data_IF_455619471349
#
_entry.id   IF_455619471349
#
_cell.length_a   1.000
_cell.length_b   1.000
_cell.length_c   1.000
_cell.angle_alpha   90.00
_cell.angle_beta   90.00
_cell.angle_gamma   90.00
#
_symmetry.space_group_name_H-M   'P 1'
#
loop_
_entity.id
_entity.type
_entity.pdbx_description
1 polymer ?
#
# COMPACT_ATOMS: atom_id res chain seq x y z
N UNK A 1 6.22 -34.01 -19.48
CA UNK A 1 6.41 -32.50 -20.26
C UNK A 1 5.16 -32.29 -20.14
N UNK A 2 4.72 -31.18 -18.92
CA UNK A 2 3.42 -30.67 -19.20
C UNK A 2 3.46 -29.46 -19.97
N UNK A 3 2.76 -28.90 -20.59
CA UNK A 3 2.96 -27.86 -21.60
C UNK A 3 2.50 -26.30 -20.40
N UNK A 4 3.14 -25.59 -20.09
CA UNK A 4 2.82 -24.28 -19.43
C UNK A 4 1.98 -23.65 -20.95
N UNK A 5 0.81 -22.99 -21.04
CA UNK A 5 0.06 -22.03 -22.03
C UNK A 5 0.64 -20.69 -20.86
N UNK A 6 1.61 -19.84 -21.56
CA UNK A 6 1.56 -19.10 -21.17
C UNK A 6 0.48 -17.95 -22.00
N UNK A 7 -0.52 -17.68 -20.99
CA UNK A 7 -1.51 -16.87 -21.89
C UNK A 7 -0.93 -15.65 -21.51
N UNK A 8 -0.28 -14.72 -22.06
CA UNK A 8 0.09 -13.48 -22.65
C UNK A 8 -1.48 -12.79 -22.94
N UNK A 9 -2.19 -12.20 -21.92
CA UNK A 9 -3.25 -11.52 -22.27
C UNK A 9 -2.47 -10.32 -22.70
N UNK A 10 -3.10 -9.83 -23.75
CA UNK A 10 -2.74 -8.38 -23.99
C UNK A 10 -2.96 -7.66 -22.75
N UNK A 11 -2.15 -6.73 -22.22
CA UNK A 11 -2.05 -5.60 -20.97
C UNK A 11 -2.18 -4.50 -21.96
N UNK A 12 -4.05 -4.99 -22.07
CA UNK A 12 -4.82 -3.42 -22.11
C UNK A 12 -3.59 -2.01 -22.07
N UNK A 13 -3.08 -1.01 -22.34
CA UNK A 13 -2.30 -0.30 -22.09
C UNK A 13 -2.98 0.81 -21.35
N UNK A 14 -3.52 0.09 -20.29
CA UNK A 14 -4.39 0.96 -19.23
C UNK A 14 -3.52 2.25 -19.23
N UNK A 15 -3.86 3.50 -19.50
CA UNK A 15 -2.81 4.74 -19.35
C UNK A 15 -2.91 5.21 -17.84
N UNK A 16 -2.06 4.42 -17.40
CA UNK A 16 -1.20 4.59 -15.75
C UNK A 16 -1.05 6.05 -15.77
N UNK A 17 -0.54 7.05 -16.74
CA UNK A 17 -0.73 8.45 -16.07
C UNK A 17 -2.27 9.61 -15.53
N UNK A 18 -3.26 8.94 -16.50
CA UNK A 18 -4.26 9.68 -16.07
C UNK A 18 -4.80 8.47 -14.99
N UNK A 19 -4.90 7.30 -14.73
CA UNK A 19 -4.89 6.66 -13.51
C UNK A 19 -4.41 6.90 -12.25
N UNK A 20 -3.25 7.48 -12.25
CA UNK A 20 -2.74 8.32 -11.56
C UNK A 20 -2.70 9.36 -10.60
N UNK A 21 -3.13 10.07 -11.94
CA UNK A 21 -3.53 11.88 -11.58
C UNK A 21 -4.74 11.74 -11.04
N UNK A 22 -5.51 11.03 -10.98
CA UNK A 22 -7.31 10.98 -10.77
C UNK A 22 -6.66 10.17 -9.57
N UNK A 23 -5.72 9.42 -8.91
CA UNK A 23 -5.67 8.97 -8.12
C UNK A 23 -5.25 10.04 -6.44
N UNK A 24 -4.25 10.45 -7.42
CA UNK A 24 -3.85 11.83 -6.78
C UNK A 24 -5.08 12.61 -6.92
N UNK A 25 -5.31 13.27 -7.12
CA UNK A 25 -6.53 14.08 -7.54
C UNK A 25 -7.45 13.83 -5.87
N UNK A 26 -7.99 12.58 -6.01
CA UNK A 26 -8.74 11.82 -5.22
C UNK A 26 -8.22 12.08 -3.47
N UNK A 27 -7.13 11.67 -3.40
CA UNK A 27 -6.10 11.53 -2.10
C UNK A 27 -5.91 12.80 -1.90
N UNK A 28 -6.09 14.10 -2.86
CA UNK A 28 -5.82 15.29 -1.99
C UNK A 28 -6.97 15.99 -1.58
N UNK A 29 -8.60 15.33 -2.32
CA UNK A 29 -9.51 15.79 -1.39
C UNK A 29 -9.50 15.72 0.32
N UNK A 30 -10.33 16.76 0.58
CA UNK A 30 -10.32 16.74 2.32
C UNK A 30 -10.69 15.21 3.26
N UNK A 31 -11.26 14.53 2.47
CA UNK A 31 -11.86 13.46 2.81
C UNK A 31 -10.75 11.76 3.11
N UNK A 32 -9.91 12.19 1.76
CA UNK A 32 -8.95 10.76 1.71
C UNK A 32 -7.55 11.55 2.09
N UNK A 33 -7.36 12.64 2.07
CA UNK A 33 -6.08 13.09 2.79
C UNK A 33 -5.49 13.09 4.34
N UNK A 34 -6.40 12.45 4.71
CA UNK A 34 -6.64 12.32 6.88
C UNK A 34 -7.02 11.26 6.67
N UNK A 35 -6.87 10.49 8.05
CA UNK A 35 -7.32 8.91 8.51
C UNK A 35 -7.42 8.82 10.21
N UNK A 36 -8.00 8.11 10.57
CA UNK A 36 -7.80 7.50 12.25
C UNK A 36 -7.68 6.48 12.73
N UNK A 37 -6.64 6.36 11.74
CA UNK A 37 -5.51 5.06 12.38
C UNK A 37 -5.29 5.09 13.98
N UNK A 38 -5.66 4.24 14.46
CA UNK A 38 -4.25 4.22 16.09
C UNK A 38 -3.27 3.56 15.74
N UNK A 39 -2.32 4.74 16.03
CA UNK A 39 -0.86 4.78 16.34
C UNK A 39 -0.19 4.25 17.93
N UNK A 40 -1.38 4.49 18.94
CA UNK A 40 -1.01 4.54 20.03
C UNK A 40 -1.06 3.00 20.95
N UNK A 41 -1.81 1.96 20.00
CA UNK A 41 -2.25 0.58 20.27
C UNK A 41 -0.75 -0.11 21.03
N UNK A 42 -0.76 -0.74 22.01
CA UNK A 42 0.41 -1.47 22.68
C UNK A 42 1.17 -2.27 21.66
N UNK A 43 2.76 -2.70 22.22
CA UNK A 43 3.03 -3.77 21.08
C UNK A 43 2.35 -5.46 21.88
N UNK A 44 2.58 -6.13 21.42
CA UNK A 44 1.47 -7.54 21.98
C UNK A 44 2.96 -8.33 21.89
N UNK A 45 4.01 -8.33 21.52
CA UNK A 45 5.29 -9.02 20.82
C UNK A 45 6.26 -8.85 22.06
N UNK A 46 7.04 -9.91 22.62
CA UNK A 46 8.06 -9.71 23.23
C UNK A 46 9.36 -9.60 22.10
N UNK A 47 10.61 -8.47 23.27
CA UNK A 47 11.68 -8.70 21.91
C UNK A 47 11.67 -7.24 21.19
N UNK A 48 10.51 -6.85 21.02
CA UNK A 48 10.82 -5.69 20.75
C UNK A 48 11.30 -4.17 21.34
N UNK A 49 12.02 -3.43 21.13
CA UNK A 49 12.34 -2.39 22.18
C UNK A 49 10.93 -1.40 21.79
N UNK A 50 10.11 -0.64 22.69
CA UNK A 50 9.23 0.20 22.23
C UNK A 50 9.52 1.46 23.29
N UNK A 51 9.78 2.38 21.91
CA UNK A 51 9.83 4.11 22.95
C UNK A 51 8.50 4.92 22.48
N UNK A 52 8.04 5.27 23.47
CA UNK A 52 6.44 6.32 23.18
C UNK A 52 7.30 7.05 22.16
N UNK A 53 6.34 7.42 21.15
CA UNK A 53 6.75 8.38 19.78
C UNK A 53 6.18 9.51 20.84
N UNK A 54 6.21 10.68 19.84
CA UNK A 54 5.33 11.80 20.05
C UNK A 54 4.03 11.19 19.39
N UNK A 55 3.05 11.42 20.14
CA UNK A 55 1.67 11.26 19.93
C UNK A 55 1.28 12.39 18.52
N UNK A 56 0.87 11.62 17.10
CA UNK A 56 0.19 11.80 15.92
C UNK A 56 -0.98 12.79 16.34
N UNK A 57 -1.66 13.86 16.11
CA UNK A 57 -2.98 14.05 16.23
C UNK A 57 -4.06 13.51 15.50
N UNK A 58 -5.22 13.10 16.07
CA UNK A 58 -6.27 12.48 15.28
C UNK A 58 -7.40 13.57 14.56
N UNK A 59 -7.55 13.31 13.76
CA UNK A 59 -7.22 13.16 12.35
C UNK A 59 -6.13 13.22 11.55
N UNK A 60 -5.40 12.19 11.66
CA UNK A 60 -3.86 12.47 10.70
C UNK A 60 -3.87 12.83 9.51
N UNK A 61 -3.00 13.70 8.99
CA UNK A 61 -2.74 14.59 8.03
C UNK A 61 -1.43 14.06 6.90
N UNK A 62 -2.26 13.41 5.81
CA UNK A 62 -1.12 12.04 5.39
C UNK A 62 -0.36 13.24 4.63
N UNK A 63 -0.94 14.33 3.90
CA UNK A 63 0.62 14.98 3.23
C UNK A 63 0.89 15.88 4.58
N UNK A 64 1.17 15.90 5.66
CA UNK A 64 1.58 16.33 6.31
C UNK A 64 2.99 15.08 7.18
N UNK A 65 2.48 14.21 7.30
CA UNK A 65 3.36 12.78 7.31
C UNK A 65 3.83 11.79 5.89
N UNK A 66 4.79 12.51 5.46
CA UNK A 66 4.71 12.20 4.01
C UNK A 66 5.75 10.68 4.19
N UNK A 67 5.15 9.63 3.02
CA UNK A 67 6.65 8.61 3.77
C UNK A 67 7.30 8.15 2.63
N UNK A 68 8.77 8.86 3.61
CA UNK A 68 10.07 9.08 4.04
C UNK A 68 10.79 8.11 4.15
N UNK A 69 12.38 8.12 3.79
CA UNK A 69 13.86 7.57 4.55
C UNK A 69 13.71 8.28 5.90
N UNK A 70 13.22 7.40 7.31
CA UNK A 70 13.22 7.83 8.64
C UNK A 70 14.58 7.30 9.02
N UNK A 71 15.48 6.86 8.69
CA UNK A 71 16.80 5.75 9.12
C UNK A 71 16.25 4.77 9.86
N UNK A 72 15.25 4.60 10.12
CA UNK A 72 14.86 3.10 10.82
C UNK A 72 15.43 1.55 10.99
N UNK A 73 16.36 1.43 11.50
CA UNK A 73 16.83 0.51 11.12
C UNK A 73 16.65 -0.92 12.00
N UNK A 74 15.52 -0.98 12.86
CA UNK A 74 14.88 -2.15 13.57
C UNK A 74 14.02 -3.23 12.37
N UNK A 75 13.63 -1.89 11.43
CA UNK A 75 12.51 -2.61 10.36
C UNK A 75 12.97 -4.25 10.02
N UNK A 76 14.28 -4.87 9.96
CA UNK A 76 14.57 -6.20 10.32
C UNK A 76 13.38 -7.24 10.42
N UNK A 77 13.57 -7.52 11.71
CA UNK A 77 12.87 -8.28 13.01
C UNK A 77 11.12 -7.77 12.72
N UNK A 78 10.83 -6.69 12.20
CA UNK A 78 9.47 -6.72 11.62
C UNK A 78 8.55 -7.33 10.69
N UNK A 79 9.34 -6.96 9.82
CA UNK A 79 9.79 -7.67 8.44
C UNK A 79 9.29 -9.00 8.72
N UNK A 80 10.52 -9.85 9.48
CA UNK A 80 10.35 -11.30 9.53
C UNK A 80 9.41 -11.58 10.30
N UNK A 81 8.74 -10.96 11.12
CA UNK A 81 7.66 -11.36 12.19
C UNK A 81 6.09 -11.27 11.24
N UNK A 82 6.15 -10.17 10.10
CA UNK A 82 5.20 -10.28 9.05
C UNK A 82 5.16 -11.58 8.14
N UNK A 83 6.48 -12.16 7.93
CA UNK A 83 6.48 -13.22 6.95
C UNK A 83 5.78 -14.20 7.29
N UNK A 84 6.15 -14.52 8.56
CA UNK A 84 6.30 -15.50 9.49
C UNK A 84 4.75 -15.69 9.82
N UNK A 85 3.78 -14.95 9.65
CA UNK A 85 2.14 -14.73 10.18
C UNK A 85 1.61 -15.85 8.88
N UNK A 86 2.15 -16.35 8.10
CA UNK A 86 1.49 -17.21 7.02
C UNK A 86 2.57 -17.86 5.98
N UNK A 87 2.96 -18.83 6.27
CA UNK A 87 3.94 -19.65 5.66
C UNK A 87 3.19 -20.72 4.24
N UNK A 88 3.12 -19.81 3.25
CA UNK A 88 2.19 -19.83 1.68
C UNK A 88 3.07 -19.02 0.85
N UNK A 89 2.77 -19.41 -0.48
CA UNK A 89 3.04 -18.32 -1.77
C UNK A 89 2.37 -17.15 -1.89
N UNK A 90 0.99 -17.19 -1.34
CA UNK A 90 0.44 -16.09 -1.41
C UNK A 90 0.51 -14.94 -0.71
N UNK A 91 0.71 -15.34 0.97
CA UNK A 91 1.23 -14.18 1.53
C UNK A 91 2.79 -13.59 1.70
N UNK A 92 3.17 -14.66 0.76
CA UNK A 92 5.04 -14.13 0.65
C UNK A 92 4.94 -12.94 -0.20
N UNK A 93 4.33 -13.32 -1.69
CA UNK A 93 4.24 -12.43 -2.80
C UNK A 93 3.78 -11.22 -2.23
N UNK A 94 2.00 -11.16 -1.35
CA UNK A 94 1.62 -10.25 -1.00
C UNK A 94 2.15 -9.14 0.26
N UNK A 95 3.54 -9.66 1.24
CA UNK A 95 4.47 -9.05 1.78
C UNK A 95 5.75 -8.84 1.59
N UNK A 96 6.03 -9.26 -0.20
CA UNK A 96 7.24 -9.08 -1.04
C UNK A 96 6.38 -7.88 -1.46
N UNK A 97 5.00 -7.40 -2.06
CA UNK A 97 5.29 -6.83 -2.99
C UNK A 97 4.97 -5.43 -1.82
N UNK A 98 4.51 -5.82 -0.92
CA UNK A 98 4.20 -4.37 0.08
C UNK A 98 5.79 -3.77 0.32
N UNK A 99 6.29 -4.49 0.51
CA UNK A 99 7.65 -4.49 1.16
C UNK A 99 8.71 -3.64 0.30
N UNK A 100 8.56 -4.43 -1.17
CA UNK A 100 9.42 -3.45 -2.52
C UNK A 100 8.60 -1.98 -2.54
N UNK A 101 7.29 -1.90 -2.48
CA UNK A 101 7.07 -0.43 -2.45
C UNK A 101 7.14 0.17 -1.38
N UNK A 102 7.27 -0.12 -0.20
CA UNK A 102 8.33 0.63 0.62
C UNK A 102 9.45 1.10 0.70
N UNK A 103 10.05 0.01 0.05
CA UNK A 103 11.38 0.37 -0.47
C UNK A 103 11.78 1.67 -1.39
N UNK A 104 11.25 1.67 -3.00
CA UNK A 104 10.61 2.28 -3.40
C UNK A 104 10.46 3.99 -2.75
N UNK A 105 9.95 4.11 -2.04
CA UNK A 105 9.44 5.31 -0.93
C UNK A 105 10.59 6.40 -0.21
N UNK A 106 11.45 4.83 0.21
CA UNK A 106 12.47 4.84 0.93
C UNK A 106 13.69 5.84 0.17
N UNK A 107 13.89 4.99 -0.92
CA UNK A 107 14.44 5.64 -2.37
C UNK A 107 14.38 6.95 -2.77
N UNK A 108 13.43 7.04 -2.76
CA UNK A 108 12.47 7.83 -3.70
C UNK A 108 12.94 9.39 -2.73
N UNK A 109 12.40 9.42 -1.44
CA UNK A 109 12.28 10.30 -0.42
C UNK A 109 13.67 9.93 0.47
N UNK A 110 14.83 9.72 -0.13
CA UNK A 110 15.61 9.93 0.54
C UNK A 110 16.40 10.68 1.56
N UNK A 111 16.55 10.51 2.91
CA UNK A 111 17.21 11.64 3.39
C UNK A 111 18.74 12.15 3.12
N UNK A 112 18.58 13.39 2.96
CA UNK A 112 20.34 13.89 2.92
C UNK A 112 20.44 14.21 4.37
N UNK A 113 21.52 14.22 4.37
CA UNK A 113 22.31 14.55 5.60
C UNK A 113 22.68 15.91 5.58
N UNK A 114 23.48 16.30 4.51
CA UNK A 114 23.84 17.31 3.92
C UNK A 114 22.88 18.52 4.15
N UNK A 115 21.75 19.09 3.21
CA UNK A 115 21.25 19.78 3.41
C UNK A 115 19.72 19.84 3.86
N UNK A 116 19.38 18.51 4.92
CA UNK A 116 18.45 18.13 5.50
C UNK A 116 17.10 18.40 4.75
N UNK A 117 17.26 17.56 3.60
CA UNK A 117 16.26 17.40 2.55
C UNK A 117 15.97 15.89 1.83
N UNK A 118 15.24 15.90 1.04
CA UNK A 118 14.75 14.75 0.77
C UNK A 118 15.00 14.39 -0.84
N UNK A 119 15.71 13.65 -1.59
CA UNK A 119 16.46 13.53 -2.53
C UNK A 119 16.44 11.75 -3.06
N UNK A 120 16.02 11.84 -4.29
CA UNK A 120 16.21 10.26 -4.84
C UNK A 120 17.06 10.34 -4.65
N UNK A 121 17.93 8.50 -4.23
CA UNK A 121 18.94 8.00 -4.03
C UNK A 121 18.72 6.97 -4.95
N UNK A 122 19.12 7.21 -6.50
CA UNK A 122 19.16 5.94 -6.97
C UNK A 122 20.31 4.81 -7.09
N UNK A 123 21.40 5.20 -6.81
CA UNK A 123 22.25 4.08 -6.12
C UNK A 123 22.32 3.22 -5.35
N UNK A 124 21.13 3.15 -4.39
CA UNK A 124 20.63 2.38 -2.90
C UNK A 124 19.54 1.82 -3.92
N UNK A 125 18.66 2.54 -4.87
CA UNK A 125 17.93 1.29 -5.32
C UNK A 125 18.38 0.35 -6.33
N UNK A 126 19.04 1.02 -7.01
CA UNK A 126 20.06 -0.30 -8.04
C UNK A 126 21.20 -1.54 -6.85
N UNK A 127 21.09 -0.81 -6.03
CA UNK A 127 22.46 -2.00 -5.28
C UNK A 127 21.27 -3.04 -4.20
N UNK A 128 20.43 -2.42 -4.02
CA UNK A 128 19.01 -3.29 -3.74
C UNK A 128 17.50 -3.90 -4.38
N UNK A 129 17.89 -3.46 -5.64
CA UNK A 129 16.82 -4.27 -6.10
C UNK A 129 16.61 -5.28 -5.99
N UNK A 130 15.13 -5.79 -6.36
CA UNK A 130 14.98 -7.37 -6.28
C UNK A 130 13.72 -7.78 -7.28
N UNK A 131 14.39 -8.59 -8.37
CA UNK A 131 13.39 -8.84 -9.14
C UNK A 131 12.31 -9.39 -9.05
N UNK A 132 12.64 -10.59 -8.27
CA UNK A 132 11.37 -10.98 -7.70
C UNK A 132 10.24 -10.12 -6.87
N UNK A 133 11.06 -9.45 -5.92
CA UNK A 133 10.26 -8.76 -4.99
C UNK A 133 9.07 -7.42 -6.09
N UNK A 134 9.84 -7.07 -7.09
CA UNK A 134 9.07 -5.85 -8.15
C UNK A 134 8.14 -7.00 -8.69
N UNK A 135 8.60 -7.92 -9.26
CA UNK A 135 7.31 -8.48 -9.67
C UNK A 135 5.88 -8.81 -8.83
N UNK A 136 6.46 -9.43 -7.92
CA UNK A 136 5.43 -9.54 -6.73
C UNK A 136 4.19 -8.56 -6.29
N UNK A 137 5.44 -7.22 -6.56
CA UNK A 137 5.00 -5.57 -6.31
C UNK A 137 3.57 -5.41 -7.71
N UNK A 138 4.44 -5.69 -8.90
CA UNK A 138 3.51 -5.34 -9.41
C UNK A 138 1.92 -5.93 -9.89
N UNK A 139 2.02 -7.42 -9.51
CA UNK A 139 0.78 -8.33 -9.10
C UNK A 139 -0.05 -7.80 -8.04
N UNK A 140 0.57 -6.82 -7.18
CA UNK A 140 -0.15 -6.71 -5.74
C UNK A 140 -0.50 -5.37 -6.67
N UNK A 141 -0.07 -4.39 -6.52
CA UNK A 141 -0.35 -2.92 -7.35
C UNK A 141 -1.57 -3.62 -8.31
N UNK A 142 -1.41 -4.39 -9.58
CA UNK A 142 -2.72 -4.92 -10.33
C UNK A 142 -4.10 -5.27 -9.59
N UNK A 143 -3.87 -6.10 -8.82
CA UNK A 143 -4.89 -6.18 -7.45
C UNK A 143 -5.45 -5.54 -6.75
N UNK A 144 -5.43 -4.64 -6.66
CA UNK A 144 -5.72 -3.36 -5.50
C UNK A 144 -6.27 -2.27 -6.68
N UNK A 145 -5.58 -1.82 -7.58
CA UNK A 145 -6.25 -1.34 -8.71
C UNK A 145 -7.75 -2.26 -9.30
N UNK A 146 -6.85 -3.22 -9.56
CA UNK A 146 -8.47 -3.82 -10.51
C UNK A 146 -9.47 -4.12 -8.70
N UNK A 147 -9.28 -4.24 -7.68
CA UNK A 147 -10.44 -4.06 -7.18
C UNK A 147 -11.26 -2.87 -7.74
N UNK A 148 -10.56 -1.65 -7.57
CA UNK A 148 -11.70 -0.25 -8.10
C UNK A 148 -12.21 -0.46 -8.95
N UNK A 149 -12.44 -1.38 -10.16
CA UNK A 149 -12.72 -1.73 -11.25
C UNK A 149 -14.27 -2.83 -10.65
N UNK A 150 -13.58 -3.34 -9.56
CA UNK A 150 -15.28 -4.06 -9.35
C UNK A 150 -16.10 -3.81 -7.84
N UNK A 151 -15.65 -2.53 -7.72
CA UNK A 151 -16.38 -1.77 -6.00
C UNK A 151 -17.39 -1.28 -6.61
N UNK A 152 -18.68 -1.58 -5.60
CA UNK A 152 -20.05 -1.23 -5.65
C UNK A 152 -19.59 0.73 -5.09
N UNK A 153 -19.23 1.38 -5.97
CA UNK A 153 -19.19 2.40 -4.95
C UNK A 153 -20.43 3.24 -4.52
N UNK A 154 -21.72 2.92 -4.77
CA UNK A 154 -22.88 3.39 -4.08
C UNK A 154 -23.19 3.14 -2.87
N UNK A 155 -22.38 1.97 -2.16
CA UNK A 155 -22.18 1.52 -0.54
C UNK A 155 -21.50 2.57 0.22
N UNK A 156 -20.83 3.48 -0.18
CA UNK A 156 -19.51 4.04 0.24
C UNK A 156 -19.47 5.29 0.82
N UNK A 157 -20.83 5.82 0.42
CA UNK A 157 -20.70 7.27 1.56
C UNK A 157 -20.01 8.62 0.52
N UNK A 158 -19.91 8.31 -0.65
CA UNK A 158 -18.78 9.19 -1.33
C UNK A 158 -19.55 9.97 -2.12
N UNK A 159 -19.20 11.56 -1.60
CA UNK A 159 -19.52 13.07 -2.59
C UNK A 159 -19.00 13.11 -3.75
N UNK A 160 -20.37 14.07 -4.28
CA UNK A 160 -20.21 13.97 -6.17
C UNK A 160 -19.42 13.60 -6.73
N UNK A 161 -18.09 14.07 -6.19
CA UNK A 161 -16.69 14.78 -7.03
C UNK A 161 -15.74 13.52 -6.98
N UNK A 162 -15.53 12.91 -5.30
CA UNK A 162 -15.31 11.86 -4.75
C UNK A 162 -15.89 10.79 -5.72
N UNK A 163 -16.83 10.12 -6.30
CA UNK A 163 -17.80 9.44 -6.91
C UNK A 163 -17.03 9.85 -8.16
N UNK A 164 -17.23 10.54 -8.82
CA UNK A 164 -16.75 11.20 -10.49
C UNK A 164 -15.28 10.65 -10.44
N UNK A 165 -14.38 10.99 -9.80
CA UNK A 165 -13.04 10.47 -9.50
C UNK A 165 -12.87 9.20 -10.21
N UNK A 166 -13.53 8.35 -8.73
CA UNK A 166 -13.65 6.83 -9.05
C UNK A 166 -14.36 6.19 -10.19
N UNK A 167 -15.56 6.81 -10.63
CA UNK A 167 -16.46 6.38 -11.98
C UNK A 167 -15.07 6.24 -12.77
N UNK A 168 -14.48 7.50 -13.16
CA UNK A 168 -13.32 7.99 -13.98
C UNK A 168 -12.56 6.49 -14.08
N UNK A 169 -11.88 6.42 -12.98
CA UNK A 169 -10.27 5.66 -12.42
C UNK A 169 -11.60 4.09 -13.00
N UNK A 170 -12.47 3.85 -12.51
CA UNK A 170 -13.19 2.31 -12.64
C UNK A 170 -13.00 2.25 -14.13
N UNK A 171 -13.75 3.22 -15.17
CA UNK A 171 -13.78 3.10 -16.57
C UNK A 171 -12.77 2.45 -17.25
N UNK A 172 -12.02 3.07 -16.85
CA UNK A 172 -10.23 3.00 -17.25
C UNK A 172 -9.86 1.37 -16.69
N UNK A 173 -10.58 0.71 -15.99
CA UNK A 173 -10.22 -0.95 -15.57
C UNK A 173 -11.33 -1.45 -16.07
N UNK A 174 -12.21 -1.39 -17.11
CA UNK A 174 -13.57 -2.30 -16.76
C UNK A 174 -13.31 -3.61 -17.31
N UNK A 175 -12.43 -3.47 -18.48
CA UNK A 175 -11.68 -4.96 -19.25
C UNK A 175 -10.86 -6.31 -18.04
N UNK A 176 -10.59 -5.40 -17.01
CA UNK A 176 -9.51 -5.86 -16.31
C UNK A 176 -10.30 -7.20 -15.49
N UNK A 177 -9.31 -8.85 -15.66
CA UNK A 177 -9.95 -9.57 -14.78
C UNK A 177 -9.28 -9.69 -13.21
N UNK A 178 -10.02 -9.61 -12.41
CA UNK A 178 -9.77 -9.61 -10.89
C UNK A 178 -9.56 -11.31 -10.14
N UNK A 179 -8.35 -11.87 -10.21
CA UNK A 179 -8.00 -12.79 -9.07
C UNK A 179 -8.66 -11.97 -7.74
N UNK A 180 -9.28 -12.78 -7.03
CA UNK A 180 -10.13 -12.65 -5.52
C UNK A 180 -9.03 -13.46 -4.77
N UNK A 181 -8.47 -12.54 -3.64
CA UNK A 181 -7.91 -13.07 -2.73
C UNK A 181 -9.07 -13.65 -1.55
N UNK A 182 -9.03 -14.60 -1.17
CA UNK A 182 -9.35 -15.42 0.19
C UNK A 182 -9.76 -14.44 1.27
N UNK A 183 -10.91 -14.29 1.48
CA UNK A 183 -11.21 -14.08 2.81
C UNK A 183 -10.57 -13.94 4.12
N UNK A 184 -10.18 -14.87 4.24
CA UNK A 184 -9.51 -15.37 5.51
C UNK A 184 -7.91 -15.05 5.46
N UNK A 185 -7.63 -14.48 4.34
CA UNK A 185 -6.64 -13.27 4.62
C UNK A 185 -6.80 -12.28 5.58
N UNK A 186 -7.98 -11.81 5.38
CA UNK A 186 -8.41 -10.59 6.20
C UNK A 186 -7.65 -11.00 7.87
N UNK A 187 -8.06 -12.00 8.23
CA UNK A 187 -7.20 -12.20 9.76
C UNK A 187 -6.06 -12.38 9.78
N UNK A 188 -4.91 -12.47 8.78
CA UNK A 188 -3.50 -12.65 8.49
C UNK A 188 -3.01 -10.88 8.26
N UNK A 189 -3.93 -10.20 7.43
CA UNK A 189 -4.22 -8.95 7.98
C UNK A 189 -3.92 -8.35 9.27
N UNK A 190 -4.84 -8.72 9.87
CA UNK A 190 -4.97 -7.92 10.94
C UNK A 190 -4.12 -9.06 12.16
N UNK A 191 -3.80 -9.67 12.02
CA UNK A 191 -1.91 -10.23 12.92
C UNK A 191 -0.79 -9.36 12.08
N UNK A 192 -0.65 -9.25 11.21
CA UNK A 192 -0.03 -7.96 10.70
C UNK A 192 0.11 -6.89 11.05
N UNK A 193 -0.98 -6.44 11.48
CA UNK A 193 -1.40 -5.19 12.39
C UNK A 193 -0.76 -5.05 13.36
N UNK A 194 -0.94 -6.19 14.57
CA UNK A 194 -0.87 -6.08 15.71
C UNK A 194 0.70 -6.15 15.80
N UNK A 195 1.70 -7.01 14.54
CA UNK A 195 3.07 -6.57 14.49
C UNK A 195 3.63 -5.15 14.75
N UNK A 196 2.78 -4.55 13.85
CA UNK A 196 3.25 -3.06 13.91
C UNK A 196 2.59 -2.37 14.75
N UNK A 197 1.84 -2.70 15.74
CA UNK A 197 2.47 -1.80 17.04
C UNK A 197 3.31 -1.88 17.45
N UNK A 198 4.37 -2.86 17.54
CA UNK A 198 5.92 -2.72 17.74
C UNK A 198 6.85 -1.87 17.08
N UNK A 199 6.32 -1.47 15.98
CA UNK A 199 7.31 -0.56 15.07
C UNK A 199 7.24 0.89 15.95
N UNK A 200 8.52 1.29 16.11
CA UNK A 200 9.15 2.44 17.10
C UNK A 200 9.31 3.65 15.87
N UNK A 201 8.81 3.31 14.47
CA UNK A 201 8.87 4.77 13.84
C UNK A 201 7.57 4.70 13.66
N UNK A 202 7.39 6.30 14.16
CA UNK A 202 5.61 6.74 14.46
C UNK A 202 5.03 6.97 12.56
N UNK A 203 5.83 7.49 11.64
CA UNK A 203 5.58 7.49 10.33
C UNK A 203 5.64 6.55 9.69
N UNK A 204 6.30 5.20 10.02
CA UNK A 204 6.72 3.86 9.38
C UNK A 204 5.41 3.52 9.78
N UNK A 205 4.99 3.21 11.26
CA UNK A 205 4.27 2.44 11.89
C UNK A 205 2.70 2.89 10.92
N UNK A 206 2.59 4.16 11.21
CA UNK A 206 1.17 5.00 9.94
C UNK A 206 1.46 4.51 8.82
N UNK A 207 2.50 4.77 7.90
CA UNK A 207 2.19 3.64 6.57
C UNK A 207 2.06 2.48 6.73
N UNK A 208 2.70 1.62 7.57
CA UNK A 208 2.64 -0.06 7.61
C UNK A 208 1.50 -0.28 8.11
N UNK A 209 0.73 0.36 9.11
CA UNK A 209 -0.51 0.51 9.14
C UNK A 209 -1.79 0.65 8.17
N UNK A 210 -1.76 1.70 7.12
CA UNK A 210 -2.06 1.86 5.84
C UNK A 210 -2.59 0.70 5.03
N UNK A 211 -1.17 0.36 5.03
CA UNK A 211 -0.93 -0.30 3.81
C UNK A 211 -1.95 -2.10 4.05
N UNK A 212 -1.40 -2.40 5.50
CA UNK A 212 -2.53 -3.87 5.98
C UNK A 212 -3.89 -3.51 5.52
N UNK A 213 -4.26 -2.32 6.34
CA UNK A 213 -5.89 -1.95 6.42
C UNK A 213 -6.16 -1.83 5.03
N UNK A 214 -5.28 -1.10 3.99
CA UNK A 214 -5.84 -1.05 2.64
C UNK A 214 -5.84 -2.16 1.75
N UNK A 215 -4.77 -3.27 2.04
CA UNK A 215 -4.88 -4.37 1.71
C UNK A 215 -6.29 -5.24 2.10
N UNK A 216 -6.27 -5.07 3.22
CA UNK A 216 -7.97 -5.96 4.24
C UNK A 216 -8.94 -5.30 3.56
N UNK A 217 -8.98 -3.75 3.44
CA UNK A 217 -10.41 -3.43 2.27
C UNK A 217 -10.65 -3.71 1.30
N UNK A 218 -9.41 -3.65 0.50
CA UNK A 218 -9.38 -4.52 -0.92
C UNK A 218 -9.48 -6.24 -0.81
N UNK A 219 -9.33 -7.20 0.23
CA UNK A 219 -10.05 -8.60 0.16
C UNK A 219 -11.71 -8.66 0.53
N UNK A 220 -11.58 -7.66 1.52
CA UNK A 220 -13.00 -7.28 1.99
C UNK A 220 -14.35 -6.87 0.47
N UNK A 221 -13.57 -6.14 -0.40
CA UNK A 221 -14.22 -5.58 -1.24
C UNK A 221 -14.41 -6.93 -2.44
N UNK A 222 -13.26 -7.15 -2.61
CA UNK A 222 -13.13 -8.59 -3.63
C UNK A 222 -14.10 -9.07 -3.30
N UNK A 223 -14.63 -9.93 -2.07
CA UNK A 223 -15.65 -10.68 -2.00
C UNK A 223 -16.91 -10.54 -1.33
N UNK A 224 -16.90 -8.68 -1.62
CA UNK A 224 -18.07 -8.17 -1.60
C UNK A 224 -19.01 -8.57 -0.19
N UNK A 225 -18.02 -7.90 0.73
CA UNK A 225 -18.97 -7.67 2.35
C UNK A 225 -19.65 -6.23 1.73
N UNK A 226 -20.44 -6.39 2.75
CA UNK A 226 -21.72 -5.11 2.60
C UNK A 226 -21.19 -3.95 3.76
N UNK A 227 -20.94 -4.12 4.17
CA UNK A 227 -20.08 -3.04 5.21
C UNK A 227 -18.86 -3.08 5.07
N UNK A 228 -18.33 -1.91 4.47
CA UNK A 228 -16.75 -0.89 4.56
C UNK A 228 -17.24 0.04 5.27
N UNK A 229 -15.84 0.13 6.24
CA UNK A 229 -15.73 1.35 6.66
C UNK A 229 -14.88 2.02 6.17
N UNK A 230 -15.28 3.77 6.36
CA UNK A 230 -14.85 4.72 5.55
C UNK A 230 -13.57 5.24 5.70
N UNK A 231 -13.01 4.87 6.76
CA UNK A 231 -11.25 5.36 7.01
C UNK A 231 -10.71 3.76 6.53
N UNK A 232 -11.45 2.46 6.63
CA UNK A 232 -10.76 1.46 5.60
C UNK A 232 -10.53 1.74 4.44
N UNK A 233 -11.67 1.89 3.88
CA UNK A 233 -11.17 2.63 1.95
C UNK A 233 -10.86 3.74 1.97
N UNK A 234 -10.55 4.81 2.84
CA UNK A 234 -9.52 5.51 2.48
C UNK A 234 -7.90 5.32 2.56
N UNK A 235 -7.71 4.26 3.59
CA UNK A 235 -6.92 3.76 3.18
C UNK A 235 -6.53 2.86 2.13
N UNK A 236 -7.56 1.78 1.98
CA UNK A 236 -7.35 1.15 0.16
C UNK A 236 -6.91 2.36 -1.06
N UNK A 237 -7.38 3.75 -0.96
CA UNK A 237 -7.30 4.59 -2.35
C UNK A 237 -5.87 5.09 -2.22
N UNK A 238 -5.30 5.22 -0.65
CA UNK A 238 -3.84 6.12 -0.80
C UNK A 238 -3.06 4.68 -0.53
N UNK A 239 -3.32 3.35 -0.46
CA UNK A 239 -2.40 2.20 -0.62
C UNK A 239 -2.71 2.06 -2.26
N UNK A 240 -3.47 1.72 -2.89
CA UNK A 240 -3.70 1.84 -4.02
C UNK A 240 -2.58 2.91 -5.03
N UNK A 241 -2.79 4.44 -4.70
CA UNK A 241 -2.22 5.44 -5.13
C UNK A 241 -0.92 5.43 -4.97
N UNK A 242 -0.27 5.00 -3.34
CA UNK A 242 0.81 5.00 -3.32
C UNK A 242 1.56 3.59 -4.10
N UNK A 243 1.02 2.49 -4.39
CA UNK A 243 1.71 1.54 -5.60
C UNK A 243 1.42 2.24 -6.95
N UNK A 244 0.94 2.91 -7.59
CA UNK A 244 0.89 3.46 -8.46
C UNK A 244 2.09 4.30 -8.61
N UNK A 245 2.32 5.42 -7.66
CA UNK A 245 3.15 6.06 -7.79
C UNK A 245 4.80 5.30 -7.58
N UNK A 246 4.71 4.80 -6.81
CA UNK A 246 5.89 3.41 -6.71
C UNK A 246 6.51 2.77 -7.93
N UNK A 247 5.44 2.46 -8.93
CA UNK A 247 5.98 1.95 -10.35
C UNK A 247 6.58 3.15 -11.06
N UNK A 248 5.78 4.13 -11.31
CA UNK A 248 6.05 5.67 -11.57
C UNK A 248 7.04 5.91 -11.38
N UNK A 249 7.72 6.26 -9.92
CA UNK A 249 8.96 6.12 -9.79
C UNK A 249 9.89 5.32 -10.43
N UNK A 250 9.45 3.97 -10.00
CA UNK A 250 10.23 2.99 -10.76
C UNK A 250 10.79 3.22 -12.25
N UNK A 251 9.62 3.45 -12.93
CA UNK A 251 9.62 3.72 -14.68
C UNK A 251 10.72 4.94 -15.14
N UNK A 252 10.23 6.10 -14.09
CA UNK A 252 10.72 7.56 -14.47
C UNK A 252 11.56 8.15 -13.58
N UNK A 253 11.77 7.39 -12.61
CA UNK A 253 13.37 8.05 -12.05
C UNK A 253 14.48 6.97 -11.77
N UNK A 254 14.07 5.64 -12.14
CA UNK A 254 15.48 4.88 -10.93
C UNK A 254 15.62 4.03 -12.36
N UNK A 255 14.36 3.90 -13.47
CA UNK A 255 15.24 3.39 -15.02
C UNK A 255 15.82 4.37 -15.56
#
# INVERSE_FOLDING_TARGET
MSFLWLFILPILTVDNNQIKHLLEKLCNTTRFSSTSINLNETCAYDGFHTTHNDPIPVPISLPANPHVNTNYLEGSAIWKAIYDVRKDTTHTRLVNGMHFSTFVYICKNYHDQGDNTYLPNKKLFQEKYSKEKHEDFLLLRESMLKTIGFCNLNSLGLRREELKLLESIKKSLENASLVKLDEKRVDDMQKCLQILNCVNCARCKLWGKLKFIGLMCAIKLQNRWDKIDFDEFVCFVNFTNHLVVAQDTVENEFK
#
